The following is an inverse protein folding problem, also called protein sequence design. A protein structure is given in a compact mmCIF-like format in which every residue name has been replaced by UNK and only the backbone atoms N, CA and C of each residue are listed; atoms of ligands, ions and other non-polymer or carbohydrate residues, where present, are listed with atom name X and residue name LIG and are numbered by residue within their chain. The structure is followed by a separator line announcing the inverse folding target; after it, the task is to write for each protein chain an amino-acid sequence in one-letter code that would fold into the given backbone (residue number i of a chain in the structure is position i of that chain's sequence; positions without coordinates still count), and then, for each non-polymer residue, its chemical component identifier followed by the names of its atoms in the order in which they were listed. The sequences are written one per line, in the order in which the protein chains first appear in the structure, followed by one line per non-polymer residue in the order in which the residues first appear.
data_IF_867579067026
#
_entry.id   IF_867579067026
#
_cell.length_a   1.000
_cell.length_b   1.000
_cell.length_c   1.000
_cell.angle_alpha   90.00
_cell.angle_beta   90.00
_cell.angle_gamma   90.00
#
_symmetry.space_group_name_H-M   'P 1'
#
loop_
_entity.id
_entity.type
_entity.pdbx_description
1 polymer ?
#
# COMPACT_ATOMS: atom_id res chain seq x y z
N UNK A 1 81.96 -5.95 26.06
CA UNK A 1 81.59 -5.82 27.33
C UNK A 1 80.92 -4.17 27.44
N UNK A 2 79.93 -4.18 28.09
CA UNK A 2 78.98 -4.60 29.22
C UNK A 2 77.51 -4.27 28.50
N UNK A 3 76.63 -5.29 28.56
CA UNK A 3 75.88 -5.68 29.14
C UNK A 3 75.04 -5.00 30.56
N UNK A 4 73.33 -5.39 30.13
CA UNK A 4 72.32 -5.00 30.83
C UNK A 4 71.61 -3.43 31.23
N UNK A 5 70.12 -3.25 30.86
CA UNK A 5 69.37 -3.85 31.79
C UNK A 5 68.30 -4.34 31.01
N UNK A 6 66.71 -5.17 31.56
CA UNK A 6 65.53 -5.53 31.19
C UNK A 6 64.81 -4.15 31.74
N UNK A 7 63.62 -3.76 31.59
CA UNK A 7 62.42 -4.03 32.04
C UNK A 7 61.13 -4.88 30.81
N UNK A 8 60.29 -5.90 31.07
CA UNK A 8 59.49 -6.19 30.82
C UNK A 8 58.05 -5.93 31.31
N UNK A 9 56.87 -5.43 30.65
CA UNK A 9 55.74 -4.94 31.33
C UNK A 9 55.12 -4.41 30.16
N UNK A 10 54.02 -5.28 29.53
CA UNK A 10 52.82 -6.16 29.49
C UNK A 10 51.65 -5.36 30.31
N UNK A 11 50.92 -5.02 29.34
CA UNK A 11 49.25 -4.91 29.46
C UNK A 11 48.77 -4.96 28.22
N UNK A 12 47.53 -5.84 28.55
CA UNK A 12 47.10 -6.56 27.19
C UNK A 12 45.96 -5.18 26.79
N UNK A 13 45.70 -4.96 25.71
CA UNK A 13 44.95 -3.82 24.94
C UNK A 13 43.80 -5.16 24.77
N UNK A 14 42.52 -5.18 25.59
CA UNK A 14 41.35 -5.68 25.00
C UNK A 14 40.68 -5.33 23.40
N UNK A 15 39.91 -6.54 22.79
CA UNK A 15 39.51 -6.57 21.53
C UNK A 15 38.22 -5.75 21.87
N UNK A 16 38.09 -4.50 21.85
CA UNK A 16 37.02 -3.71 21.61
C UNK A 16 36.08 -3.97 20.83
N UNK A 17 35.17 -5.02 21.16
CA UNK A 17 34.12 -5.81 20.06
C UNK A 17 33.08 -4.42 19.62
N UNK A 18 33.67 -4.10 18.46
CA UNK A 18 32.05 -4.07 17.28
C UNK A 18 31.03 -2.94 17.91
N UNK A 19 31.38 -2.14 17.96
CA UNK A 19 30.04 -1.36 17.92
C UNK A 19 30.03 -0.25 16.49
N UNK A 20 29.96 -1.20 14.98
CA UNK A 20 29.66 -0.22 13.68
C UNK A 20 27.86 -0.32 14.48
N UNK A 21 27.91 0.96 14.96
CA UNK A 21 26.87 1.84 14.39
C UNK A 21 26.95 1.81 13.19
N UNK A 22 26.25 1.35 12.79
CA UNK A 22 25.60 1.70 10.64
C UNK A 22 25.03 3.05 11.03
N UNK A 23 25.57 4.05 10.40
CA UNK A 23 25.00 5.18 10.02
C UNK A 23 24.34 4.07 8.86
N UNK A 24 22.94 3.78 8.82
CA UNK A 24 22.10 3.20 7.79
C UNK A 24 21.79 4.70 7.07
N UNK A 25 22.33 4.74 6.15
CA UNK A 25 22.04 5.91 5.54
C UNK A 25 20.44 6.34 5.46
N UNK A 26 20.20 6.84 6.14
CA UNK A 26 18.69 7.10 6.03
C UNK A 26 18.78 8.31 4.99
N UNK A 27 18.59 8.02 3.75
CA UNK A 27 18.33 8.49 2.57
C UNK A 27 16.69 8.85 3.16
N UNK A 28 16.65 9.72 3.71
CA UNK A 28 15.43 10.15 3.10
C UNK A 28 14.78 10.19 1.70
N UNK A 29 14.19 9.36 1.43
CA UNK A 29 13.64 8.98 0.44
C UNK A 29 12.56 10.37 -0.21
N UNK A 30 13.22 11.08 -0.99
CA UNK A 30 12.50 12.12 -1.45
C UNK A 30 12.21 11.77 -2.78
N UNK A 31 10.90 11.23 -3.15
CA UNK A 31 10.57 10.48 -4.26
C UNK A 31 10.46 11.68 -5.23
N UNK A 32 11.32 10.88 -6.17
CA UNK A 32 11.82 11.76 -7.41
C UNK A 32 10.64 11.39 -8.61
N UNK A 33 10.03 12.86 -8.84
CA UNK A 33 9.07 12.98 -9.44
C UNK A 33 8.92 12.81 -11.02
N UNK A 34 8.96 11.61 -11.51
CA UNK A 34 9.04 10.81 -12.23
C UNK A 34 7.30 11.36 -13.40
N UNK A 35 6.29 12.44 -13.22
CA UNK A 35 5.42 12.13 -13.44
C UNK A 35 4.11 11.98 -15.05
N UNK A 36 4.06 10.96 -15.28
CA UNK A 36 3.09 11.37 -16.26
C UNK A 36 2.04 11.72 -16.58
N UNK A 37 1.88 12.37 -16.69
CA UNK A 37 0.68 13.71 -17.29
C UNK A 37 -0.27 13.18 -17.14
N UNK A 38 -1.44 12.94 -15.96
CA UNK A 38 -2.67 13.18 -15.09
C UNK A 38 -2.54 11.77 -14.63
N UNK A 39 -1.47 11.21 -14.07
CA UNK A 39 -1.74 10.53 -12.86
C UNK A 39 -1.82 11.22 -11.31
N UNK A 40 -2.36 11.48 -10.68
CA UNK A 40 -2.54 11.96 -9.10
C UNK A 40 -1.50 11.30 -8.65
N UNK A 41 -0.75 11.92 -7.69
CA UNK A 41 0.42 11.80 -6.71
C UNK A 41 0.11 10.97 -5.41
N UNK A 42 0.53 10.33 -4.89
CA UNK A 42 0.36 9.65 -3.55
C UNK A 42 0.41 10.67 -2.49
N UNK A 43 -0.98 10.63 -1.62
CA UNK A 43 -0.61 11.68 -0.45
C UNK A 43 0.09 11.21 0.36
N UNK A 44 0.42 10.18 0.42
CA UNK A 44 0.55 9.35 1.61
C UNK A 44 2.07 9.32 1.52
N UNK A 45 2.73 9.78 2.88
CA UNK A 45 4.32 9.60 2.42
C UNK A 45 5.02 7.99 2.87
N UNK A 46 6.50 7.60 2.41
CA UNK A 46 6.75 6.31 2.74
C UNK A 46 6.61 6.08 4.17
N UNK A 47 6.94 7.37 5.50
CA UNK A 47 6.88 7.42 6.50
C UNK A 47 6.00 6.92 7.00
N UNK A 48 4.95 7.75 6.02
CA UNK A 48 3.25 7.85 6.85
C UNK A 48 3.07 6.01 6.65
N UNK A 49 3.20 5.14 5.64
CA UNK A 49 2.88 4.13 4.64
C UNK A 49 3.56 3.11 5.88
N UNK A 50 5.05 3.16 6.07
CA UNK A 50 5.67 2.46 6.98
C UNK A 50 5.16 2.49 8.17
N UNK A 51 4.63 3.43 9.01
CA UNK A 51 4.06 3.68 10.20
C UNK A 51 2.31 2.97 10.33
N UNK A 52 1.79 2.83 9.29
CA UNK A 52 0.71 2.25 9.03
C UNK A 52 0.64 0.81 9.40
N UNK A 53 1.28 0.23 9.21
CA UNK A 53 1.80 -1.18 8.94
C UNK A 53 2.35 -1.53 10.43
N UNK A 54 3.38 -0.80 10.73
CA UNK A 54 3.98 -1.19 12.12
C UNK A 54 2.91 -0.94 12.78
N UNK A 55 2.11 0.11 13.12
CA UNK A 55 1.08 0.31 13.98
C UNK A 55 0.21 -0.80 14.37
N UNK A 56 0.06 -1.33 12.75
CA UNK A 56 -1.35 -2.67 12.45
C UNK A 56 -0.31 -3.91 12.98
N UNK A 57 0.40 -3.99 12.81
CA UNK A 57 1.23 -5.49 13.73
C UNK A 57 2.65 -5.11 14.05
N UNK A 58 2.73 -5.01 14.98
CA UNK A 58 4.05 -4.57 15.73
C UNK A 58 5.42 -5.48 15.85
N UNK A 59 4.65 -6.59 15.82
CA UNK A 59 6.39 -7.72 15.37
C UNK A 59 6.24 -7.86 13.95
N UNK A 60 6.18 -7.29 12.62
CA UNK A 60 6.62 -7.37 11.57
C UNK A 60 7.61 -6.41 11.28
N UNK A 61 8.22 -7.01 10.81
CA UNK A 61 9.77 -5.75 10.04
C UNK A 61 9.43 -5.13 8.90
N UNK A 62 9.39 -4.26 8.97
CA UNK A 62 8.90 -3.88 7.83
C UNK A 62 10.45 -3.34 7.14
N UNK A 63 10.37 -4.13 5.72
CA UNK A 63 11.66 -3.97 5.37
C UNK A 63 11.76 -2.49 4.12
N UNK A 64 10.78 -2.25 2.79
CA UNK A 64 10.93 -0.97 2.08
C UNK A 64 9.62 -0.58 1.99
N UNK A 65 9.07 0.38 1.74
CA UNK A 65 8.22 1.30 1.04
C UNK A 65 8.33 1.16 -0.68
N UNK A 66 7.43 0.52 -1.37
CA UNK A 66 7.56 0.46 -3.10
C UNK A 66 6.91 1.49 -3.24
N UNK A 67 6.65 2.21 -4.21
CA UNK A 67 5.41 2.74 -5.53
C UNK A 67 6.21 2.89 -6.66
N UNK A 68 5.11 1.77 -7.01
CA UNK A 68 5.19 1.91 -8.76
C UNK A 68 3.51 2.82 -9.16
N UNK A 69 4.18 3.22 -10.65
CA UNK A 69 3.84 4.12 -11.42
C UNK A 69 2.53 3.27 -12.46
N UNK A 70 2.13 2.87 -12.69
CA UNK A 70 0.93 2.21 -13.67
C UNK A 70 -0.25 2.78 -14.43
N UNK A 71 -0.78 2.51 -15.66
CA UNK A 71 -1.76 3.27 -16.24
C UNK A 71 -2.98 2.94 -15.23
N UNK A 72 -2.92 4.50 -13.96
CA UNK A 72 -4.08 4.02 -13.33
C UNK A 72 -3.79 5.36 -12.47
N UNK A 73 -2.63 4.77 -12.10
CA UNK A 73 -2.11 5.76 -10.80
C UNK A 73 -0.59 5.42 -10.21
N UNK A 74 -0.54 5.81 -8.91
CA UNK A 74 0.88 5.27 -8.24
C UNK A 74 0.37 4.23 -7.12
N UNK A 75 0.46 2.99 -7.37
CA UNK A 75 0.73 1.94 -6.20
C UNK A 75 1.49 2.61 -5.02
N UNK A 76 1.31 2.06 -3.33
CA UNK A 76 1.75 2.33 -2.90
C UNK A 76 2.08 1.09 -2.00
N UNK A 77 3.57 0.35 -1.90
CA UNK A 77 3.27 -0.87 -1.03
C UNK A 77 4.26 -0.85 -0.23
N UNK A 78 4.03 -1.60 0.20
CA UNK A 78 4.79 -1.71 2.27
C UNK A 78 5.44 -3.14 2.56
N UNK A 79 6.97 -3.43 1.96
CA UNK A 79 6.97 -5.32 2.07
C UNK A 79 7.48 -5.23 3.47
N UNK A 80 6.72 -6.77 3.84
CA UNK A 80 7.47 -7.22 4.91
C UNK A 80 8.22 -7.99 4.77
N UNK A 81 9.49 -8.11 6.12
CA UNK A 81 10.30 -9.48 5.94
C UNK A 81 10.75 -10.22 7.01
N UNK A 82 11.12 -10.88 7.09
CA UNK A 82 11.51 -11.93 7.99
C UNK A 82 13.33 -12.23 8.07
N UNK A 83 13.88 -13.04 8.66
CA UNK A 83 15.29 -13.55 8.45
C UNK A 83 15.69 -13.89 7.54
N UNK A 84 14.40 -14.61 6.50
CA UNK A 84 15.25 -14.91 4.89
C UNK A 84 14.49 -14.13 4.25
N UNK A 85 14.10 -13.99 3.78
CA UNK A 85 13.90 -12.35 2.86
C UNK A 85 12.21 -11.61 3.32
N UNK A 86 12.29 -11.17 2.09
CA UNK A 86 10.61 -10.86 1.94
C UNK A 86 9.97 -11.86 1.99
N UNK A 87 8.77 -11.75 2.86
CA UNK A 87 7.72 -12.26 3.43
C UNK A 87 6.23 -11.92 2.63
N UNK A 88 5.77 -10.92 2.55
CA UNK A 88 5.05 -10.27 2.38
C UNK A 88 4.78 -8.66 1.62
N UNK A 89 4.05 -8.53 0.62
CA UNK A 89 3.49 -7.14 0.26
C UNK A 89 2.41 -6.95 0.83
N UNK A 90 2.60 -5.64 1.69
CA UNK A 90 1.22 -5.31 2.07
C UNK A 90 0.36 -3.62 1.07
N UNK A 91 -0.57 -3.92 0.42
CA UNK A 91 -1.20 -2.68 -0.36
C UNK A 91 -1.43 -1.60 0.95
N UNK A 92 -0.71 -0.04 0.08
CA UNK A 92 -1.00 1.02 1.06
C UNK A 92 -2.16 2.18 -0.03
N UNK A 93 -3.82 1.88 0.66
CA UNK A 93 -4.21 3.38 -0.40
C UNK A 93 -3.44 4.39 -0.11
N UNK A 94 -3.01 4.97 -1.36
CA UNK A 94 -1.69 6.10 -1.66
C UNK A 94 -2.76 7.07 -1.77
N UNK A 95 -4.12 7.45 -0.81
CA UNK A 95 -4.37 8.32 -0.51
C UNK A 95 -4.84 9.12 0.88
N UNK A 96 -5.17 7.60 1.22
CA UNK A 96 -5.86 7.68 2.73
C UNK A 96 -4.86 7.51 3.93
N UNK A 97 -3.68 5.99 3.15
CA UNK A 97 -2.90 5.07 3.94
C UNK A 97 -3.50 4.08 4.61
N UNK A 98 -4.88 3.87 4.55
CA UNK A 98 -4.89 2.64 5.11
C UNK A 98 -4.37 1.54 4.41
N UNK A 99 -3.91 0.27 5.04
CA UNK A 99 -4.06 -0.90 4.45
C UNK A 99 -5.16 -1.23 3.73
N UNK A 100 -4.25 -2.05 2.81
CA UNK A 100 -5.78 -2.35 1.80
C UNK A 100 -5.56 -4.43 1.71
N UNK A 101 -6.41 -4.42 1.98
CA UNK A 101 -6.95 -6.11 1.44
C UNK A 101 -5.68 -6.79 0.66
N UNK A 102 -6.04 -7.92 0.72
CA UNK A 102 -4.70 -8.16 -0.08
C UNK A 102 -5.14 -8.35 -1.92
N UNK A 103 -6.73 -8.28 -1.88
CA UNK A 103 -7.60 -8.50 -3.36
C UNK A 103 -7.47 -7.06 -3.92
N UNK A 104 -6.98 -6.31 -2.68
CA UNK A 104 -7.33 -4.67 -3.42
C UNK A 104 -5.90 -3.84 -3.70
N UNK A 105 -6.10 -3.85 -4.97
CA UNK A 105 -5.03 -3.03 -5.62
C UNK A 105 -5.72 -1.90 -5.89
N UNK A 106 -5.05 -0.74 -5.21
CA UNK A 106 -5.60 0.45 -5.43
C UNK A 106 -4.40 1.87 -5.77
N UNK A 107 -3.94 2.16 -6.85
CA UNK A 107 -3.78 3.21 -7.56
C UNK A 107 -4.08 4.89 -7.04
N UNK A 108 -3.11 5.97 -6.99
CA UNK A 108 -3.61 6.81 -6.57
C UNK A 108 -4.17 8.13 -8.24
N UNK A 109 -5.62 7.34 -8.29
CA UNK A 109 -6.22 8.03 -9.25
C UNK A 109 -6.96 9.08 -8.08
N UNK A 110 -6.92 10.17 -8.91
CA UNK A 110 -8.17 11.01 -8.06
C UNK A 110 -9.68 10.40 -8.22
N UNK A 111 -9.70 9.98 -6.86
CA UNK A 111 -11.13 9.73 -5.97
C UNK A 111 -12.24 10.84 -5.98
N UNK A 112 -12.46 11.23 -6.70
CA UNK A 112 -13.87 12.60 -6.77
C UNK A 112 -15.05 12.58 -5.92
N UNK A 113 -15.61 10.90 -5.88
CA UNK A 113 -16.57 11.01 -5.28
C UNK A 113 -16.30 9.88 -4.25
N UNK A 114 -17.19 10.29 -2.69
CA UNK A 114 -17.23 9.53 -2.05
C UNK A 114 -17.79 8.36 -2.09
N UNK A 115 -17.69 6.87 -1.44
CA UNK A 115 -18.74 5.82 -1.59
C UNK A 115 -19.90 6.33 -0.50
N UNK A 116 -20.20 7.20 -0.22
CA UNK A 116 -21.73 7.52 0.54
C UNK A 116 -22.63 8.11 -0.53
N UNK A 117 -21.83 9.02 -1.43
CA UNK A 117 -22.38 9.75 -2.77
C UNK A 117 -22.82 8.89 -3.80
N UNK A 118 -21.96 7.67 -3.59
CA UNK A 118 -21.99 6.48 -5.02
C UNK A 118 -23.50 6.30 -4.22
N UNK A 119 -23.25 5.34 -3.15
CA UNK A 119 -24.19 4.29 -2.88
C UNK A 119 -25.59 5.23 -3.00
N UNK A 120 -25.91 6.76 -2.45
CA UNK A 120 -27.08 7.36 -2.65
C UNK A 120 -27.60 7.32 -4.05
N UNK A 121 -26.49 7.39 -4.96
CA UNK A 121 -26.90 7.58 -6.22
C UNK A 121 -27.28 6.50 -6.86
N UNK A 122 -26.50 4.95 -6.69
CA UNK A 122 -27.16 4.37 -6.78
C UNK A 122 -28.74 3.33 -6.67
N UNK A 123 -28.96 3.63 -4.50
CA UNK A 123 -30.17 3.57 -4.36
C UNK A 123 -31.52 4.90 -5.04
N UNK A 124 -30.88 6.23 -5.62
CA UNK A 124 -31.91 6.77 -5.94
C UNK A 124 -32.43 5.73 -7.54
N UNK A 125 -31.44 5.10 -8.55
CA UNK A 125 -31.40 4.69 -9.42
C UNK A 125 -32.31 3.25 -9.70
N UNK A 126 -31.77 2.61 -8.16
CA UNK A 126 -32.10 1.56 -8.20
C UNK A 126 -33.29 1.15 -6.96
N UNK A 127 -34.44 1.98 -6.81
CA UNK A 127 -35.28 2.15 -5.87
C UNK A 127 -35.82 0.38 -5.21
N UNK A 128 -35.63 -0.24 -6.19
CA UNK A 128 -36.74 -1.57 -5.92
C UNK A 128 -35.20 -2.33 -5.36
N UNK A 129 -34.30 -2.52 -5.30
CA UNK A 129 -33.04 -3.03 -4.97
C UNK A 129 -32.38 -2.66 -3.61
N UNK A 130 -31.95 -3.56 -2.38
CA UNK A 130 -31.35 -3.32 -1.00
C UNK A 130 -29.93 -2.84 -1.96
N UNK A 131 -29.60 -1.70 -1.69
CA UNK A 131 -28.12 -1.37 -1.83
C UNK A 131 -27.30 -1.56 -0.52
N UNK A 132 -25.79 -2.60 -0.47
CA UNK A 132 -25.06 -2.56 0.67
C UNK A 132 -24.60 -1.53 1.33
N UNK A 133 -24.90 -1.52 2.66
CA UNK A 133 -24.31 0.01 3.17
C UNK A 133 -22.22 0.33 3.10
N UNK A 134 -21.49 -0.78 2.94
CA UNK A 134 -20.74 -0.69 1.90
C UNK A 134 -20.14 -1.42 1.04
N UNK A 135 -19.81 0.55 -0.01
CA UNK A 135 -19.28 0.02 -0.86
C UNK A 135 -17.48 0.07 -1.14
N UNK A 136 -16.72 -0.52 -2.14
CA UNK A 136 -15.42 -0.91 -1.45
C UNK A 136 -14.78 -0.55 -3.09
N UNK A 137 -13.80 0.38 -3.08
CA UNK A 137 -12.90 0.43 -4.46
C UNK A 137 -12.62 -0.83 -5.09
N UNK A 138 -12.54 -1.06 -6.41
CA UNK A 138 -11.99 -2.04 -6.78
C UNK A 138 -11.02 -1.96 -8.04
N UNK A 139 -10.63 -2.97 -8.55
CA UNK A 139 -9.36 -2.71 -9.90
C UNK A 139 -8.67 -1.07 -9.78
N UNK A 140 -8.08 -0.99 -9.14
CA UNK A 140 -6.88 0.27 -9.02
C UNK A 140 -7.66 1.10 -9.02
N UNK A 141 -8.57 0.99 -7.69
CA UNK A 141 -9.29 2.68 -7.25
C UNK A 141 -10.17 3.31 -8.89
N UNK A 142 -10.36 2.42 -10.30
CA UNK A 142 -10.97 2.87 -10.79
C UNK A 142 -12.40 2.80 -10.72
N UNK A 143 -13.10 2.73 -9.73
CA UNK A 143 -14.50 2.24 -9.80
C UNK A 143 -14.97 1.53 -8.55
N UNK A 144 -16.18 2.43 -7.64
CA UNK A 144 -16.54 1.81 -6.69
C UNK A 144 -17.26 0.69 -7.17
N UNK A 145 -16.85 -0.32 -6.70
CA UNK A 145 -18.20 -1.55 -6.20
C UNK A 145 -19.01 -1.40 -4.99
N UNK A 146 -20.99 -1.46 -5.60
CA UNK A 146 -21.38 -1.25 -5.03
C UNK A 146 -22.23 -2.32 -4.75
N UNK A 147 -22.92 -2.96 -3.53
CA UNK A 147 -23.34 -4.45 -3.90
C UNK A 147 -24.45 -4.12 -3.40
N UNK A 148 -25.18 -5.24 -4.34
CA UNK A 148 -26.81 -5.16 -4.41
C UNK A 148 -27.47 -6.17 -3.93
N UNK A 149 -28.43 -6.14 -3.03
CA UNK A 149 -29.43 -7.50 -2.29
C UNK A 149 -30.72 -7.71 -2.96
N UNK A 150 -30.96 -8.52 -2.66
CA UNK A 150 -32.92 -8.41 -3.01
C UNK A 150 -33.16 -10.12 -1.87
N UNK A 151 -33.45 -9.29 -1.09
CA UNK A 151 -33.88 -10.12 -0.04
C UNK A 151 -32.86 -10.82 1.01
N UNK A 152 -32.19 -9.98 1.23
CA UNK A 152 -30.76 -10.32 2.38
C UNK A 152 -29.71 -11.04 1.58
N UNK A 153 -30.05 -11.99 -0.15
CA UNK A 153 -28.81 -12.01 -0.87
C UNK A 153 -28.48 -11.13 -1.31
N UNK A 154 -26.81 -11.25 -1.87
CA UNK A 154 -25.99 -10.68 -2.71
C UNK A 154 -26.35 -11.23 -3.86
N UNK A 155 -26.87 -10.24 -4.54
CA UNK A 155 -27.77 -10.55 -6.27
C UNK A 155 -26.13 -10.21 -6.81
N UNK A 156 -25.61 -8.91 -7.13
CA UNK A 156 -24.75 -8.82 -7.50
C UNK A 156 -23.96 -7.00 -7.37
N UNK A 157 -23.33 -6.45 -8.27
CA UNK A 157 -22.83 -5.40 -8.26
C UNK A 157 -22.63 -4.30 -8.90
N UNK A 158 -22.79 -2.94 -8.59
CA UNK A 158 -22.60 -2.25 -9.50
C UNK A 158 -21.42 -1.36 -9.50
N UNK A 159 -20.72 -1.04 -10.82
CA UNK A 159 -19.44 -0.31 -11.16
C UNK A 159 -19.62 1.09 -11.26
N UNK A 160 -18.89 1.93 -10.06
CA UNK A 160 -19.49 3.09 -10.70
C UNK A 160 -17.84 3.64 -10.37
N UNK A 161 -17.69 4.61 -11.66
CA UNK A 161 -16.76 5.00 -11.92
C UNK A 161 -15.73 6.04 -10.65
N UNK A 162 -14.96 5.94 -9.97
CA UNK A 162 -15.04 6.61 -8.66
C UNK A 162 -14.04 8.22 -9.14
N UNK A 163 -13.72 8.29 -10.47
CA UNK A 163 -13.74 9.95 -10.54
C UNK A 163 -14.80 10.41 -11.32
N UNK A 164 -15.77 10.20 -11.95
CA UNK A 164 -16.77 10.98 -12.28
C UNK A 164 -18.43 10.52 -11.51
N UNK A 165 -18.37 9.42 -10.67
CA UNK A 165 -19.45 8.71 -10.51
C UNK A 165 -20.55 8.26 -11.40
N UNK A 166 -19.99 8.22 -12.91
CA UNK A 166 -21.16 7.37 -13.65
C UNK A 166 -20.76 6.22 -13.71
N UNK A 167 -21.93 5.59 -13.40
CA UNK A 167 -22.73 3.88 -13.69
C UNK A 167 -21.64 3.44 -14.98
N UNK A 168 -20.65 2.64 -14.34
CA UNK A 168 -20.06 1.74 -15.59
C UNK A 168 -20.54 0.58 -15.86
N UNK A 169 -21.23 0.36 -17.31
CA UNK A 169 -21.42 -0.63 -17.54
C UNK A 169 -20.92 -2.03 -17.20
N UNK A 170 -21.56 -3.56 -16.92
CA UNK A 170 -21.01 -4.68 -17.26
C UNK A 170 -20.55 -4.82 -18.37
N UNK A 171 -18.94 -4.85 -18.76
CA UNK A 171 -18.26 -5.54 -20.25
C UNK A 171 -18.83 -6.94 -19.91
N UNK A 172 -19.49 -7.53 -20.78
CA UNK A 172 -19.34 -8.98 -21.03
C UNK A 172 -18.10 -8.96 -21.78
N UNK A 173 -17.47 -9.74 -21.38
CA UNK A 173 -16.24 -10.55 -22.17
C UNK A 173 -15.22 -9.32 -21.94
N UNK A 174 -14.37 -10.05 -21.12
CA UNK A 174 -12.77 -10.10 -21.15
C UNK A 174 -12.18 -10.07 -19.57
N UNK A 175 -12.72 -10.77 -18.38
CA UNK A 175 -12.66 -10.98 -17.29
C UNK A 175 -12.58 -12.61 -16.88
N UNK A 176 -12.53 -13.55 -18.01
CA UNK A 176 -12.34 -15.34 -17.98
C UNK A 176 -11.01 -15.36 -18.23
N UNK A 177 -10.07 -14.58 -18.99
CA UNK A 177 -8.68 -15.36 -19.43
C UNK A 177 -7.78 -15.06 -18.69
N UNK A 178 -7.79 -15.41 -17.42
CA UNK A 178 -6.66 -15.69 -16.41
C UNK A 178 -6.65 -16.84 -15.45
N UNK A 179 -7.24 -18.25 -15.07
CA UNK A 179 -6.80 -18.81 -14.32
C UNK A 179 -6.38 -19.62 -15.48
N UNK A 180 -4.93 -20.05 -15.28
CA UNK A 180 -4.46 -21.15 -15.59
C UNK A 180 -3.09 -21.22 -15.32
#
# INVERSE_FOLDING_TARGET
MQRRKRVVAGILLLCGILTSSALADEKEERWEFWGHKGYAVPQVSAADARKAVQESQKTWQVATVRQKWERGGAEVSVLVRDREGIIAKIGIDPQTGELLPYSVEAYSREVKVSPQEVQQKVETLLPQIEVGNRAWLGEHGRYWRIPLFWKGMLVSTVKVDALSGRLLPRRYGHDEEEED
#
